data_IF_939077102695
#
_entry.id   IF_939077102695
#
_cell.length_a   1.000
_cell.length_b   1.000
_cell.length_c   1.000
_cell.angle_alpha   90.00
_cell.angle_beta   90.00
_cell.angle_gamma   90.00
#
_symmetry.space_group_name_H-M   'P 1'
#
loop_
_entity.id
_entity.type
_entity.pdbx_description
1 polymer ?
#
# COMPACT_ATOMS: atom_id res chain seq x y z
N UNK A 1 -25.42 11.44 12.58
CA UNK A 1 -24.29 11.92 13.53
C UNK A 1 -23.36 11.03 13.48
N UNK A 2 -22.85 9.87 14.00
CA UNK A 2 -21.91 9.02 13.98
C UNK A 2 -21.12 9.11 12.67
N UNK A 3 -21.78 8.49 11.54
CA UNK A 3 -21.46 8.65 10.42
C UNK A 3 -20.04 10.14 10.26
N UNK A 4 -21.29 11.11 10.17
CA UNK A 4 -20.45 12.18 10.20
C UNK A 4 -19.08 12.18 11.04
N UNK A 5 -19.14 12.18 12.22
CA UNK A 5 -17.68 12.35 12.73
C UNK A 5 -16.85 11.18 13.02
N UNK A 6 -17.22 10.02 12.45
CA UNK A 6 -16.54 8.88 11.79
C UNK A 6 -15.58 9.62 10.72
N UNK A 7 -16.13 10.10 9.43
CA UNK A 7 -15.80 10.58 8.20
C UNK A 7 -14.87 11.42 8.27
N UNK A 8 -15.13 12.95 9.46
CA UNK A 8 -14.26 13.80 9.75
C UNK A 8 -12.74 13.50 10.13
N UNK A 9 -12.88 12.48 11.05
CA UNK A 9 -12.07 11.54 11.64
C UNK A 9 -10.92 11.12 10.68
N UNK A 10 -11.45 10.33 10.08
CA UNK A 10 -10.67 9.44 8.49
C UNK A 10 -9.66 10.70 7.84
N UNK A 11 -10.69 11.59 7.61
CA UNK A 11 -10.49 12.89 6.86
C UNK A 11 -9.41 13.49 7.28
N UNK A 12 -9.43 13.95 8.56
CA UNK A 12 -8.28 14.55 9.60
C UNK A 12 -6.84 13.63 9.41
N UNK A 13 -7.24 12.52 9.77
CA UNK A 13 -5.95 11.86 9.73
C UNK A 13 -5.66 11.22 8.20
N UNK A 14 -6.15 10.51 7.64
CA UNK A 14 -5.59 10.59 5.97
C UNK A 14 -4.94 12.46 5.24
N UNK A 15 -5.21 13.46 5.97
CA UNK A 15 -4.34 14.37 5.93
C UNK A 15 -3.09 14.45 6.47
N UNK A 16 -3.17 13.95 7.38
CA UNK A 16 -1.91 14.16 8.73
C UNK A 16 -1.03 13.15 7.63
N UNK A 17 -1.64 11.72 7.52
CA UNK A 17 -0.69 10.74 7.13
C UNK A 17 0.09 11.06 5.58
N UNK A 18 -0.72 11.77 4.69
CA UNK A 18 -0.74 12.70 3.67
C UNK A 18 0.38 13.22 3.49
N UNK A 19 0.85 14.45 4.61
CA UNK A 19 1.68 15.07 4.85
C UNK A 19 3.29 14.56 5.23
N UNK A 20 2.90 13.43 6.07
CA UNK A 20 3.89 12.63 6.83
C UNK A 20 4.46 11.65 5.37
N UNK A 21 3.78 11.49 4.33
CA UNK A 21 4.66 10.66 3.25
C UNK A 21 5.37 11.66 2.54
N UNK A 22 5.10 12.97 2.43
CA UNK A 22 5.73 13.86 1.51
C UNK A 22 7.18 13.88 2.39
N UNK A 23 7.27 13.95 4.05
CA UNK A 23 8.31 14.21 4.76
C UNK A 23 9.26 13.08 4.65
N UNK A 24 8.78 11.61 4.28
CA UNK A 24 9.42 10.36 4.33
C UNK A 24 10.38 10.48 3.05
N UNK A 25 9.28 11.06 1.62
CA UNK A 25 9.63 11.11 0.35
C UNK A 25 10.81 12.21 0.32
N UNK A 26 11.18 12.92 0.98
CA UNK A 26 12.00 14.06 0.91
C UNK A 26 13.45 13.23 2.05
N UNK A 27 13.37 12.78 2.80
CA UNK A 27 13.96 12.22 3.32
C UNK A 27 15.14 10.76 2.64
N UNK A 28 14.29 10.62 1.63
CA UNK A 28 14.34 9.35 1.17
C UNK A 28 15.17 9.81 -0.47
N UNK A 29 14.64 10.57 -0.38
CA UNK A 29 15.89 11.61 -1.76
C UNK A 29 17.21 11.94 -1.87
N UNK A 30 16.80 12.70 0.05
CA UNK A 30 18.13 12.64 0.32
C UNK A 30 19.19 11.82 0.62
N UNK A 31 18.95 10.87 1.10
CA UNK A 31 19.25 9.30 1.46
C UNK A 31 19.42 8.54 -0.20
N UNK A 32 19.22 8.84 -1.09
CA UNK A 32 19.39 8.15 -2.69
C UNK A 32 20.17 8.85 -2.96
N UNK A 33 20.24 10.55 -2.98
CA UNK A 33 21.41 11.05 -3.83
C UNK A 33 22.56 10.81 -2.61
N UNK A 34 23.07 10.53 -1.53
CA UNK A 34 24.22 10.87 -0.64
C UNK A 34 24.40 9.11 -0.93
N UNK A 35 23.46 8.65 -1.47
CA UNK A 35 24.02 6.90 -1.66
C UNK A 35 24.58 6.77 -2.80
N UNK A 36 24.24 7.61 -3.93
CA UNK A 36 24.20 7.87 -5.30
C UNK A 36 25.99 8.23 -4.84
N UNK A 37 26.31 9.51 -4.58
CA UNK A 37 27.90 9.93 -4.01
C UNK A 37 28.24 8.86 -3.67
N UNK A 38 28.42 8.37 -2.74
CA UNK A 38 28.76 7.11 -2.12
C UNK A 38 29.30 5.82 -2.88
N UNK A 39 28.54 5.63 -3.86
CA UNK A 39 28.50 4.62 -4.85
C UNK A 39 29.24 4.84 -6.13
N UNK A 40 28.96 6.08 -6.09
CA UNK A 40 30.36 7.29 -7.39
C UNK A 40 32.13 6.90 -6.82
N UNK A 41 32.13 7.18 -5.61
CA UNK A 41 33.24 7.04 -4.96
C UNK A 41 33.90 6.65 -4.82
N UNK A 42 32.94 5.06 -4.52
CA UNK A 42 33.33 3.44 -4.33
C UNK A 42 33.94 2.98 -5.64
N UNK A 43 33.23 3.80 -6.76
CA UNK A 43 33.40 3.29 -8.51
C UNK A 43 34.33 3.93 -8.94
N UNK A 44 35.07 4.38 -8.48
CA UNK A 44 36.22 5.43 -8.85
C UNK A 44 37.37 4.92 -8.09
N UNK A 45 37.19 4.86 -6.52
CA UNK A 45 38.51 4.46 -5.86
C UNK A 45 38.06 3.34 -5.17
N UNK A 46 38.28 2.03 -5.50
CA UNK A 46 37.93 0.34 -4.41
C UNK A 46 38.61 0.73 -3.47
N UNK A 47 39.38 1.52 -3.00
CA UNK A 47 40.25 1.16 -1.62
C UNK A 47 39.33 2.62 -0.91
N UNK A 48 38.67 3.00 -1.46
CA UNK A 48 38.21 4.50 -0.68
C UNK A 48 37.36 3.92 0.41
N UNK A 49 37.59 4.77 1.92
CA UNK A 49 36.72 4.57 2.33
C UNK A 49 35.59 5.27 2.14
N UNK A 50 34.44 4.98 3.20
CA UNK A 50 32.60 5.92 3.00
C UNK A 50 33.02 6.55 3.39
N UNK A 51 32.83 8.20 2.78
CA UNK A 51 33.38 9.35 3.17
C UNK A 51 31.93 10.00 4.41
N UNK A 52 30.74 9.28 4.20
CA UNK A 52 29.82 9.67 5.13
C UNK A 52 29.18 8.58 6.21
N UNK A 53 30.11 9.18 7.47
CA UNK A 53 29.94 8.38 8.50
C UNK A 53 28.39 8.31 9.24
N UNK A 54 27.79 9.41 8.88
CA UNK A 54 26.39 9.56 9.14
C UNK A 54 25.27 9.01 8.35
N UNK A 55 25.74 8.37 7.30
CA UNK A 55 24.88 7.49 6.46
C UNK A 55 24.20 6.54 7.11
N UNK A 56 24.90 5.67 7.88
CA UNK A 56 24.38 4.19 8.71
C UNK A 56 23.04 4.42 9.28
N UNK A 57 23.74 5.74 10.28
CA UNK A 57 22.73 6.20 10.96
C UNK A 57 21.39 7.06 10.57
N UNK A 58 21.07 7.61 9.38
CA UNK A 58 20.59 7.64 8.87
C UNK A 58 19.13 7.51 8.12
N UNK A 59 19.87 6.16 7.59
CA UNK A 59 18.75 4.96 7.22
C UNK A 59 18.63 4.60 8.23
N UNK A 60 19.08 3.70 9.47
CA UNK A 60 18.31 3.65 10.28
C UNK A 60 16.85 4.22 10.99
N UNK A 61 17.59 5.75 11.19
CA UNK A 61 16.70 6.69 11.70
C UNK A 61 15.35 6.86 10.41
N UNK A 62 15.35 6.94 9.41
CA UNK A 62 14.42 6.65 8.12
C UNK A 62 13.36 5.39 8.00
N UNK A 63 14.22 4.32 8.21
CA UNK A 63 13.61 2.73 8.75
C UNK A 63 12.57 3.03 10.13
N UNK A 64 12.94 3.70 11.10
CA UNK A 64 12.01 3.40 12.29
C UNK A 64 10.92 4.49 12.09
N UNK A 65 11.36 5.92 10.96
CA UNK A 65 9.98 6.44 10.62
C UNK A 65 9.07 5.68 9.80
N UNK A 66 9.66 5.07 8.87
CA UNK A 66 8.79 3.69 8.10
C UNK A 66 7.55 3.23 8.71
N UNK A 67 8.39 2.66 10.05
CA UNK A 67 7.94 1.52 10.99
C UNK A 67 6.59 2.20 11.75
N UNK A 68 6.83 3.47 12.30
CA UNK A 68 6.20 4.04 13.00
C UNK A 68 5.10 4.44 11.78
N UNK A 69 5.35 4.70 10.91
CA UNK A 69 3.95 5.06 10.09
C UNK A 69 3.20 3.78 9.45
N UNK A 70 4.03 2.75 9.66
CA UNK A 70 3.06 1.97 8.82
C UNK A 70 2.36 1.45 10.34
N UNK A 71 2.56 1.55 11.02
CA UNK A 71 1.31 1.55 12.67
C UNK A 71 0.04 2.56 12.23
N UNK A 72 0.16 3.95 11.87
CA UNK A 72 -0.81 4.77 11.62
C UNK A 72 -1.77 4.49 10.38
N UNK A 73 -1.07 4.01 9.14
CA UNK A 73 -1.29 3.70 8.45
C UNK A 73 -2.30 2.41 8.26
N UNK A 74 -2.00 1.34 8.60
CA UNK A 74 -2.79 -0.10 8.67
C UNK A 74 -4.02 0.19 9.24
N UNK A 75 -4.52 1.05 10.31
CA UNK A 75 -5.97 1.58 10.63
C UNK A 75 -6.45 2.14 9.35
N UNK A 76 -6.75 2.53 8.69
CA UNK A 76 -7.29 3.04 7.52
C UNK A 76 -8.36 1.63 6.93
N UNK A 77 -7.98 0.97 6.80
CA UNK A 77 -8.27 -0.32 5.63
C UNK A 77 -9.46 -0.97 6.95
N UNK A 78 -9.79 -0.90 7.79
CA UNK A 78 -10.50 -1.24 9.22
C UNK A 78 -11.28 -0.34 9.22
N UNK A 79 -10.90 0.81 9.25
CA UNK A 79 -11.77 2.14 9.66
C UNK A 79 -13.09 2.59 8.63
N UNK A 80 -11.99 2.91 7.29
CA UNK A 80 -13.23 2.22 6.05
C UNK A 80 -14.00 1.21 5.87
N UNK A 81 -13.35 0.35 5.99
CA UNK A 81 -14.74 -1.03 5.89
C UNK A 81 -15.97 -1.31 6.91
N UNK A 82 -15.42 -0.73 8.11
CA UNK A 82 -16.51 -0.40 9.32
C UNK A 82 -17.42 0.49 8.78
N UNK A 83 -16.52 1.85 8.24
CA UNK A 83 -18.09 3.11 7.48
C UNK A 83 -18.75 2.42 6.34
N UNK A 84 -17.75 1.91 5.19
CA UNK A 84 -18.76 1.00 4.26
C UNK A 84 -20.01 -0.20 4.71
N UNK A 85 -19.95 -0.52 6.24
CA UNK A 85 -20.66 -1.52 5.95
C UNK A 85 -21.90 -0.60 6.88
N UNK A 86 -21.16 0.66 7.85
CA UNK A 86 -22.67 1.68 8.34
C UNK A 86 -23.53 2.60 7.57
N UNK A 87 -22.62 2.82 6.61
CA UNK A 87 -22.92 4.10 5.28
C UNK A 87 -24.35 3.85 5.30
N UNK A 88 -24.76 5.27 5.21
CA UNK A 88 -26.27 5.56 4.72
C UNK A 88 -26.13 6.63 4.38
N UNK A 89 -27.63 7.04 2.99
CA UNK A 89 -27.75 8.20 2.84
C UNK A 89 -27.42 9.49 3.85
N UNK A 90 -26.85 10.33 3.38
CA UNK A 90 -26.79 11.39 4.36
C UNK A 90 -25.98 12.90 3.69
N UNK A 91 -26.79 13.29 3.29
CA UNK A 91 -26.05 15.24 2.42
C UNK A 91 -25.20 15.75 3.02
N UNK A 92 -25.31 15.67 4.34
CA UNK A 92 -23.63 16.61 5.27
C UNK A 92 -22.68 15.68 5.51
N UNK A 93 -22.77 14.78 5.02
CA UNK A 93 -21.39 13.84 4.91
C UNK A 93 -20.99 13.32 3.91
N UNK A 94 -21.65 13.72 2.94
CA UNK A 94 -21.35 13.61 1.28
C UNK A 94 -20.13 14.30 0.74
N UNK A 95 -19.62 15.44 1.67
CA UNK A 95 -18.82 16.22 1.17
C UNK A 95 -17.50 15.67 2.21
N UNK A 96 -17.63 15.18 2.99
CA UNK A 96 -16.21 14.92 3.68
C UNK A 96 -16.04 13.23 3.45
N UNK A 97 -16.96 12.22 2.43
CA UNK A 97 -16.88 11.55 1.98
C UNK A 97 -15.87 11.43 1.02
N UNK A 98 -16.30 12.64 0.35
CA UNK A 98 -15.48 12.71 -1.25
C UNK A 98 -14.04 13.58 -0.44
N UNK A 99 -13.54 14.10 0.42
CA UNK A 99 -12.31 14.61 0.88
C UNK A 99 -12.01 13.15 1.45
N UNK A 100 -12.31 12.64 1.86
CA UNK A 100 -11.79 11.25 2.28
C UNK A 100 -11.15 10.16 1.02
N UNK A 101 -12.09 9.76 -0.05
CA UNK A 101 -12.03 9.56 -1.10
C UNK A 101 -10.54 9.98 -1.90
N UNK A 102 -10.52 11.50 -1.93
CA UNK A 102 -9.51 11.90 -2.88
C UNK A 102 -8.00 11.64 -2.26
N UNK A 103 -8.19 12.45 -0.90
CA UNK A 103 -7.02 11.63 0.39
C UNK A 103 -6.80 10.35 0.12
N UNK A 104 -7.64 9.49 0.40
CA UNK A 104 -7.24 8.16 -0.11
C UNK A 104 -6.35 7.80 -1.27
N UNK A 105 -6.91 8.48 -2.56
CA UNK A 105 -5.97 8.08 -3.79
C UNK A 105 -4.31 8.98 -3.41
N UNK A 106 -4.81 10.12 -2.92
CA UNK A 106 -3.61 10.87 -2.97
C UNK A 106 -2.47 10.32 -2.41
N UNK A 107 -3.14 9.86 -1.22
CA UNK A 107 -2.63 8.76 -0.24
C UNK A 107 -1.51 7.74 -1.09
N UNK A 108 -2.46 6.53 -1.73
CA UNK A 108 -2.23 5.25 -2.34
C UNK A 108 -0.97 5.61 -3.47
N UNK A 109 -1.18 7.27 -4.14
CA UNK A 109 0.01 7.26 -5.34
C UNK A 109 0.88 7.73 -4.70
N UNK A 110 1.34 8.53 -3.34
CA UNK A 110 2.22 9.10 -3.13
C UNK A 110 3.31 7.88 -2.24
N UNK A 111 2.02 7.14 -2.01
CA UNK A 111 3.12 5.82 -1.67
C UNK A 111 3.76 4.79 -2.24
N UNK A 112 2.62 4.68 -3.65
CA UNK A 112 3.51 4.23 -5.00
C UNK A 112 5.02 5.02 -5.69
N UNK A 113 4.36 6.17 -5.41
CA UNK A 113 5.93 6.97 -5.87
C UNK A 113 6.59 6.55 -4.85
N UNK A 114 7.03 7.05 -3.36
CA UNK A 114 7.41 6.37 -2.28
C UNK A 114 8.69 5.25 -3.30
N UNK A 115 7.86 4.05 -3.14
CA UNK A 115 7.85 2.34 -3.34
C UNK A 115 8.91 2.38 -4.96
N UNK A 116 8.91 3.26 -5.69
CA UNK A 116 9.14 3.59 -6.62
C UNK A 116 10.53 4.49 -6.33
N UNK A 117 10.95 5.48 -5.85
CA UNK A 117 12.03 5.89 -5.15
C UNK A 117 12.60 5.05 -4.64
N UNK A 118 12.73 4.33 -2.93
CA UNK A 118 13.03 3.14 -2.89
C UNK A 118 13.34 2.39 -3.81
N UNK A 119 12.86 1.30 -4.48
CA UNK A 119 13.59 0.75 -5.68
C UNK A 119 15.04 1.23 -6.47
N UNK A 120 14.59 2.55 -6.33
CA UNK A 120 16.30 3.11 -7.27
C UNK A 120 17.28 3.08 -5.82
N UNK A 121 16.58 4.02 -4.69
CA UNK A 121 17.78 3.84 -3.79
C UNK A 121 18.47 2.70 -3.00
N UNK A 122 17.41 1.63 -3.33
CA UNK A 122 18.04 0.40 -2.86
C UNK A 122 19.48 -0.24 -3.63
N UNK A 123 19.25 -0.19 -4.75
CA UNK A 123 20.32 -0.31 -6.12
C UNK A 123 22.04 0.30 -5.78
N UNK A 124 22.38 1.81 -5.41
CA UNK A 124 22.84 2.32 -4.81
C UNK A 124 23.10 2.47 -3.65
N UNK A 125 22.08 2.19 -2.52
CA UNK A 125 22.69 1.35 -1.13
C UNK A 125 23.29 0.27 -1.25
N UNK A 126 23.03 -0.80 -2.14
CA UNK A 126 24.07 -1.81 -2.06
C UNK A 126 25.54 -1.59 -2.69
N UNK A 127 25.22 -0.75 -3.32
CA UNK A 127 26.76 -0.91 -3.88
C UNK A 127 27.86 0.34 -2.96
N UNK A 128 26.94 0.89 -2.16
CA UNK A 128 27.51 1.51 -0.80
C UNK A 128 27.71 0.81 0.19
N UNK A 129 27.69 -0.63 -0.04
CA UNK A 129 27.99 -2.03 1.12
C UNK A 129 26.63 -1.36 2.22
N UNK A 130 25.59 -0.98 1.81
CA UNK A 130 24.76 -1.18 3.10
C UNK A 130 23.55 -1.80 2.65
N UNK A 131 23.98 -2.95 1.91
CA UNK A 131 23.28 -4.49 1.75
C UNK A 131 21.82 -4.99 2.36
N UNK A 132 22.12 -4.89 3.55
CA UNK A 132 21.53 -5.40 4.76
C UNK A 132 19.67 -4.03 4.63
N UNK A 133 20.55 -2.87 5.38
CA UNK A 133 19.02 -1.99 5.84
C UNK A 133 18.63 -1.51 4.28
N UNK A 134 19.06 -1.55 3.21
CA UNK A 134 18.16 -1.49 1.81
C UNK A 134 17.54 -2.31 1.52
N UNK A 135 17.95 -4.05 2.22
CA UNK A 135 16.92 -5.14 1.69
C UNK A 135 15.55 -4.69 2.51
N UNK A 136 15.85 -4.05 4.05
CA UNK A 136 14.80 -3.88 4.69
C UNK A 136 14.00 -3.14 4.80
N UNK A 137 14.39 -1.80 4.24
CA UNK A 137 13.90 -0.28 3.82
C UNK A 137 12.92 -0.85 2.76
N UNK A 138 13.49 -1.72 1.60
CA UNK A 138 12.16 -1.63 0.34
C UNK A 138 11.26 -2.66 0.76
N UNK A 139 11.10 -3.79 2.00
CA UNK A 139 10.22 -4.57 2.39
C UNK A 139 9.32 -4.03 3.49
N UNK A 140 10.27 -2.80 3.79
CA UNK A 140 8.73 -1.84 4.69
C UNK A 140 7.83 -0.96 4.01
N UNK A 141 9.03 -0.30 3.36
CA UNK A 141 7.65 0.83 1.96
C UNK A 141 6.89 -0.03 1.11
N UNK A 142 7.26 -1.40 0.77
CA UNK A 142 6.54 -2.41 0.14
C UNK A 142 5.26 -2.64 1.18
N UNK A 143 5.36 -2.96 1.82
CA UNK A 143 4.63 -3.64 2.72
C UNK A 143 3.69 -2.15 3.37
N UNK A 144 4.29 -1.09 3.80
CA UNK A 144 3.16 0.23 3.27
C UNK A 144 2.45 0.22 1.88
N UNK A 145 3.01 0.30 0.95
CA UNK A 145 1.91 0.17 0.04
C UNK A 145 1.05 -0.40 -0.57
N UNK A 146 1.16 -1.63 0.26
CA UNK A 146 0.58 -2.87 -0.10
C UNK A 146 -0.98 -2.69 0.61
N UNK A 147 -0.55 -2.20 2.33
CA UNK A 147 -1.51 -1.99 2.80
C UNK A 147 -2.69 -0.70 2.53
N UNK A 148 -2.04 0.05 1.52
CA UNK A 148 -2.76 1.08 0.85
C UNK A 148 -3.55 1.17 -0.23
N UNK A 149 -3.00 0.36 -0.85
CA UNK A 149 -3.50 -0.51 -2.02
C UNK A 149 -5.57 0.18 -2.68
N UNK A 150 -5.97 -0.87 -1.08
CA UNK A 150 -7.27 -0.74 -1.17
C UNK A 150 -8.30 0.29 -0.77
N UNK A 151 -7.25 1.52 -0.12
CA UNK A 151 -7.71 2.37 0.49
C UNK A 151 -8.99 3.52 -0.59
N UNK A 152 -8.30 3.37 -1.59
CA UNK A 152 -9.38 4.23 -2.69
C UNK A 152 -10.87 3.14 -2.80
N UNK A 153 -10.68 1.87 -3.42
CA UNK A 153 -11.90 1.14 -3.42
C UNK A 153 -12.40 1.26 -2.27
N UNK A 154 -12.13 1.31 -1.17
CA UNK A 154 -13.12 0.99 0.03
C UNK A 154 -13.58 2.54 0.38
N UNK A 155 -13.05 3.97 -0.01
CA UNK A 155 -13.40 5.41 -0.03
C UNK A 155 -14.54 5.36 -0.76
N UNK A 156 -14.09 5.12 -2.35
CA UNK A 156 -15.00 4.88 -3.34
C UNK A 156 -16.53 4.93 -2.89
N UNK A 157 -16.68 3.16 -2.49
CA UNK A 157 -17.76 2.20 -1.73
C UNK A 157 -18.69 3.06 -0.73
N UNK A 158 -17.80 3.76 0.38
CA UNK A 158 -18.30 4.55 1.11
C UNK A 158 -19.07 5.85 0.54
N UNK A 159 -18.02 6.93 -0.05
CA UNK A 159 -18.53 7.35 -1.02
C UNK A 159 -20.15 7.39 -1.88
N UNK A 160 -19.70 6.08 -2.72
CA UNK A 160 -21.44 5.78 -3.23
C UNK A 160 -22.51 5.42 -2.29
N UNK A 161 -22.49 4.85 -1.01
CA UNK A 161 -23.47 4.36 0.06
C UNK A 161 -23.88 5.39 0.17
N UNK A 162 -23.28 6.96 0.44
CA UNK A 162 -23.34 7.96 1.04
C UNK A 162 -24.37 8.76 0.24
N UNK A 163 -24.02 8.60 -1.19
CA UNK A 163 -24.14 9.82 -2.16
C UNK A 163 -25.80 8.89 -3.08
N UNK A 164 -25.54 7.73 -3.26
CA UNK A 164 -26.73 6.84 -3.37
C UNK A 164 -28.37 7.38 -2.76
N UNK A 165 -29.13 8.08 -2.78
CA UNK A 165 -30.41 8.00 -2.34
C UNK A 165 -31.20 6.96 -2.60
N UNK A 166 -31.75 6.36 -1.64
CA UNK A 166 -32.28 5.02 -1.90
C UNK A 166 -33.59 5.34 -2.45
N UNK A 167 -33.81 4.47 -3.48
CA UNK A 167 -34.99 5.00 -4.70
C UNK A 167 -36.22 4.93 -3.72
N UNK A 168 -37.06 6.11 -3.97
CA UNK A 168 -38.56 6.31 -3.47
C UNK A 168 -38.94 4.89 -3.69
N UNK A 169 -39.36 4.19 -3.20
CA UNK A 169 -39.91 2.76 -2.85
C UNK A 169 -41.67 3.48 -4.35
N UNK A 170 -41.57 2.41 -4.99
CA UNK A 170 -42.55 3.07 -6.38
C UNK A 170 -43.65 2.49 -5.88
N UNK A 171 -44.58 4.08 -5.54
CA UNK A 171 -45.50 4.14 -4.97
C UNK A 171 -46.67 3.22 -5.73
N UNK A 172 -47.19 2.11 -5.26
CA UNK A 172 -47.65 0.84 -5.20
C UNK A 172 -49.22 1.49 -5.62
N UNK A 173 -49.47 2.69 -6.62
CA UNK A 173 -50.96 2.22 -6.94
C UNK A 173 -51.46 1.26 -7.36
N UNK A 174 -51.53 0.27 -6.64
CA UNK A 174 -51.74 -1.45 -7.26
C UNK A 174 -53.48 -1.29 -7.81
N UNK A 175 -52.68 -1.13 -9.62
CA UNK A 175 -53.74 -1.66 -10.40
C UNK A 175 -53.93 -2.97 -10.60
N UNK A 176 -54.64 -3.60 -9.88
CA UNK A 176 -55.05 -5.02 -9.26
C UNK A 176 -55.40 -5.39 -10.99
N UNK A 177 -54.75 -6.55 -11.34
CA UNK A 177 -55.38 -7.07 -12.40
C UNK A 177 -56.22 -8.62 -11.95
N UNK A 178 -57.34 -8.76 -12.71
CA UNK A 178 -58.31 -9.42 -12.49
C UNK A 178 -57.79 -10.86 -12.36
N UNK A 179 -58.22 -10.99 -11.23
CA UNK A 179 -57.85 -12.81 -10.83
C UNK A 179 -58.63 -13.76 -11.83
N UNK A 180 -57.77 -14.64 -12.60
CA UNK A 180 -57.83 -15.23 -13.71
C UNK A 180 -57.11 -16.81 -12.96
N UNK A 181 -57.75 -17.37 -12.93
CA UNK A 181 -57.90 -19.20 -12.30
C UNK A 181 -56.76 -19.91 -13.42
N UNK A 182 -56.23 -21.22 -12.55
CA UNK A 182 -55.36 -21.99 -13.15
C UNK A 182 -54.64 -22.42 -12.27
N UNK A 183 -55.38 -23.67 -11.57
CA UNK A 183 -54.67 -25.38 -11.22
C UNK A 183 -53.49 -25.39 -11.84
N UNK A 184 -52.35 -26.17 -10.99
CA UNK A 184 -52.02 -27.22 -10.62
C UNK A 184 -50.61 -27.37 -10.11
N UNK A 185 -51.20 -28.55 -9.43
CA UNK A 185 -49.67 -29.30 -8.91
C UNK A 185 -48.04 -28.87 -8.88
N UNK A 186 -47.73 -28.54 -7.59
CA UNK A 186 -47.01 -30.28 -6.89
C UNK A 186 -46.10 -29.64 -5.59
N UNK A 187 -46.52 -30.34 -4.77
CA UNK A 187 -45.71 -30.15 -3.49
C UNK A 187 -44.32 -30.49 -3.82
N UNK A 188 -43.72 -29.62 -2.51
CA UNK A 188 -42.30 -29.50 -2.20
C UNK A 188 -42.07 -29.73 -1.07
N UNK A 189 -41.65 -30.59 -0.24
CA UNK A 189 -41.01 -30.13 1.38
C UNK A 189 -40.12 -29.98 1.52
N UNK A 190 -39.94 -29.49 2.35
CA UNK A 190 -38.67 -29.08 2.99
C UNK A 190 -38.28 -29.97 4.28
N UNK A 191 -37.80 -30.97 4.32
CA UNK A 191 -37.31 -31.15 5.80
C UNK A 191 -35.91 -31.26 5.87
N UNK A 192 -35.71 -30.87 7.10
CA UNK A 192 -34.22 -30.43 7.68
C UNK A 192 -34.29 -29.50 8.75
N UNK A 193 -35.09 -29.66 9.55
CA UNK A 193 -34.23 -28.94 11.17
C UNK A 193 -33.02 -29.57 12.15
N UNK A 194 -32.15 -29.53 12.19
CA UNK A 194 -31.34 -29.80 13.36
C UNK A 194 -29.87 -29.59 12.76
N UNK A 195 -29.14 -29.03 13.35
CA UNK A 195 -28.74 -29.70 14.76
C UNK A 195 -28.28 -28.27 15.62
N UNK A 196 -28.21 -28.06 17.16
CA UNK A 196 -27.79 -27.31 18.28
C UNK A 196 -26.49 -27.28 18.38
N UNK A 197 -26.23 -26.32 18.93
CA UNK A 197 -24.94 -25.76 19.76
C UNK A 197 -24.25 -27.01 20.58
N UNK A 198 -22.90 -27.54 20.91
CA UNK A 198 -22.64 -28.21 22.16
C UNK A 198 -21.62 -27.40 22.39
N UNK A 199 -21.13 -26.77 23.42
CA UNK A 199 -19.64 -25.90 24.40
C UNK A 199 -19.93 -26.36 25.80
N UNK A 200 -18.81 -26.82 25.92
CA UNK A 200 -18.12 -27.67 26.75
C UNK A 200 -16.73 -27.52 26.14
N UNK A 201 -15.68 -27.24 26.92
CA UNK A 201 -15.61 -27.06 28.41
C UNK A 201 -14.43 -28.02 28.67
N UNK A 202 -12.79 -27.68 28.57
CA UNK A 202 -12.09 -28.46 29.44
C UNK A 202 -10.42 -27.98 29.39
N UNK A 203 -9.89 -27.80 30.28
CA UNK A 203 -8.69 -26.87 30.51
C UNK A 203 -7.52 -27.10 29.90
N UNK A 204 -6.41 -26.18 30.21
CA UNK A 204 -5.33 -25.80 29.79
C UNK A 204 -4.64 -26.61 31.10
N UNK A 205 -3.15 -27.22 30.47
CA UNK A 205 -1.95 -27.23 31.31
C UNK A 205 -0.67 -26.56 31.24
N UNK A 206 -0.19 -26.21 32.00
CA UNK A 206 0.93 -25.16 31.92
C UNK A 206 2.02 -25.61 31.35
N UNK A 207 3.17 -25.02 31.04
CA UNK A 207 4.76 -25.40 30.84
C UNK A 207 5.19 -25.93 29.96
N UNK A 208 5.85 -25.31 28.78
CA UNK A 208 6.64 -26.27 27.86
C UNK A 208 7.85 -25.17 27.23
N UNK A 209 8.98 -24.24 27.62
CA UNK A 209 9.54 -23.94 26.96
C UNK A 209 10.34 -24.74 25.91
N UNK A 210 10.00 -24.37 24.80
CA UNK A 210 11.10 -25.37 23.69
C UNK A 210 11.75 -23.69 22.93
N UNK A 211 12.82 -24.32 22.78
CA UNK A 211 14.35 -23.14 22.66
C UNK A 211 13.73 -22.88 20.90
N UNK A 212 14.11 -22.02 20.77
CA UNK A 212 14.21 -21.13 19.68
C UNK A 212 14.61 -21.94 18.66
N UNK A 213 13.89 -22.58 17.50
CA UNK A 213 14.54 -23.12 16.15
C UNK A 213 14.78 -21.48 15.42
N UNK A 214 16.00 -21.86 14.81
CA UNK A 214 16.70 -21.02 13.99
C UNK A 214 15.67 -20.74 12.78
N UNK A 215 15.68 -19.35 11.94
CA UNK A 215 15.00 -19.34 11.03
C UNK A 215 15.32 -20.02 9.73
N UNK A 216 13.99 -20.33 8.77
CA UNK A 216 14.31 -21.06 7.70
C UNK A 216 15.16 -20.59 7.07
N UNK A 217 16.85 -21.24 6.05
CA UNK A 217 17.08 -20.94 5.24
C UNK A 217 16.32 -20.73 4.05
N UNK A 218 15.95 -19.64 3.68
CA UNK A 218 15.01 -19.56 2.02
C UNK A 218 16.37 -20.32 1.10
N UNK A 219 15.54 -20.83 0.56
CA UNK A 219 16.78 -21.72 -0.27
C UNK A 219 16.85 -20.56 -1.41
N UNK A 220 18.29 -20.77 -1.93
CA UNK A 220 18.69 -19.41 -3.18
C UNK A 220 17.84 -19.87 -4.51
N UNK A 221 17.05 -19.12 -4.31
CA UNK A 221 16.08 -18.79 -6.11
C UNK A 221 17.20 -18.52 -6.84
N UNK A 222 17.72 -19.04 -7.46
CA UNK A 222 18.77 -19.25 -8.56
C UNK A 222 18.62 -17.60 -9.11
N UNK A 223 19.77 -16.78 -9.36
CA UNK A 223 19.81 -15.52 -9.89
C UNK A 223 19.00 -15.76 -11.50
N UNK A 224 18.34 -15.27 -11.89
CA UNK A 224 18.29 -14.88 -13.18
C UNK A 224 19.02 -13.87 -13.36
N UNK A 225 19.73 -14.89 -14.83
CA UNK A 225 21.19 -13.67 -15.26
C UNK A 225 20.08 -12.71 -15.89
N UNK A 226 20.60 -11.26 -15.58
CA UNK A 226 20.57 -9.85 -16.28
C UNK A 226 21.01 -10.09 -17.61
N UNK A 227 19.93 -10.32 -19.00
CA UNK A 227 21.05 -9.98 -20.43
C UNK A 227 21.54 -8.85 -20.46
N UNK A 228 22.90 -8.80 -20.60
CA UNK A 228 23.94 -7.62 -21.10
C UNK A 228 22.89 -6.62 -22.35
N UNK A 229 22.39 -5.57 -22.02
CA UNK A 229 21.86 -4.88 -22.85
C UNK A 229 23.19 -4.25 -24.12
N UNK A 230 22.64 -4.70 -25.14
CA UNK A 230 23.68 -4.37 -25.80
C UNK A 230 24.09 -2.78 -26.02
N UNK A 231 25.43 -2.79 -26.33
CA UNK A 231 25.94 -1.23 -26.30
C UNK A 231 25.46 -1.07 -27.77
N UNK A 232 24.53 -0.06 -27.51
CA UNK A 232 24.28 0.75 -28.95
C UNK A 232 26.22 1.40 -29.43
N UNK A 233 26.52 0.85 -31.04
CA UNK A 233 27.56 1.45 -30.89
C UNK A 233 27.04 3.03 -31.82
N UNK A 234 27.11 4.40 -31.55
CA UNK A 234 26.75 5.22 -31.96
C UNK A 234 28.29 5.22 -33.00
N UNK A 235 28.34 4.78 -34.32
CA UNK A 235 29.59 5.71 -35.60
C UNK A 235 29.44 6.65 -35.33
N UNK A 236 30.62 7.59 -34.79
CA UNK A 236 30.73 8.79 -35.28
C UNK A 236 31.56 9.04 -36.06
N UNK A 237 31.69 9.22 -37.65
CA UNK A 237 32.16 9.36 -38.93
C UNK A 237 33.43 10.69 -38.28
N UNK A 238 34.87 10.16 -38.09
CA UNK A 238 35.51 11.12 -38.16
C UNK A 238 35.78 12.22 -39.31
N UNK A 239 35.55 13.32 -39.05
CA UNK A 239 35.74 14.32 -40.08
C UNK A 239 37.35 14.78 -40.01
N UNK A 240 37.62 14.24 -41.66
CA UNK A 240 39.16 14.98 -41.82
C UNK A 240 38.95 15.75 -42.12
N UNK A 241 40.72 17.00 -41.88
CA UNK A 241 40.85 18.27 -42.47
C UNK A 241 41.05 18.50 -43.79
N UNK A 242 40.73 18.55 -44.47
CA UNK A 242 41.06 19.59 -45.23
C UNK A 242 41.22 21.23 -45.50
N UNK A 243 42.19 21.58 -45.23
CA UNK A 243 43.12 21.57 -46.73
C UNK A 243 43.15 23.65 -46.75
N UNK A 244 44.27 24.27 -46.68
CA UNK A 244 44.00 25.39 -46.78
C UNK A 244 45.14 25.62 -47.67
N UNK A 245 44.87 26.99 -48.96
CA UNK A 245 45.66 27.15 -49.72
C UNK A 245 45.52 28.57 -49.54
N UNK A 246 46.08 29.31 -49.59
CA UNK A 246 47.46 30.73 -50.13
C UNK A 246 48.11 31.10 -49.02
#
# INVERSE_FOLDING_TARGET
MEQLRALRQVESRLSLVGDRVSVLSGKLEDLLFRAQRIAHELRREPKAKNTDAMFGYDLQSFRRDVRAFGNDAGGFSSTLGSLERSARYDEESLAHAQAAMRLADRLHKNLSALLDKAVLAHQYMREADHKVEAWYMIQEIGSLAQQTQALPGLANKVLVAIGSRPAAAPSGDGERPPSGGGADGKDVRPVGTGGTSDTAGGPLPADGASPEAPPPVLQRRAAVPLRPVGRLVTGVPAASPQGEPR
#
